data_IF_615039621733
#
_entry.id   IF_615039621733
#
_cell.length_a   1.000
_cell.length_b   1.000
_cell.length_c   1.000
_cell.angle_alpha   90.00
_cell.angle_beta   90.00
_cell.angle_gamma   90.00
#
_symmetry.space_group_name_H-M   'P 1'
#
loop_
_entity.id
_entity.type
_entity.pdbx_description
1 polymer ?
#
# COMPACT_ATOMS: atom_id res chain seq x y z
N UNK A 1 3.57 6.65 -10.37
CA UNK A 1 4.18 6.02 -9.06
C UNK A 1 3.46 6.94 -8.03
N UNK A 2 2.70 6.71 -7.27
CA UNK A 2 2.36 7.71 -6.40
C UNK A 2 2.95 6.90 -4.93
N UNK A 3 2.65 7.75 -4.09
CA UNK A 3 3.21 7.84 -2.43
C UNK A 3 2.04 7.98 -1.69
N UNK A 4 2.15 7.17 -0.67
CA UNK A 4 1.62 7.19 0.60
C UNK A 4 2.43 6.78 1.85
N UNK A 5 1.87 6.21 2.89
CA UNK A 5 1.98 5.90 4.39
C UNK A 5 1.10 4.65 4.56
N UNK A 6 1.87 3.62 4.96
CA UNK A 6 1.27 2.35 5.65
C UNK A 6 0.63 2.96 6.72
N UNK A 7 -1.24 2.60 6.47
CA UNK A 7 -1.88 3.11 8.13
C UNK A 7 -1.74 1.41 8.54
N UNK A 8 -1.65 0.55 8.24
CA UNK A 8 -1.48 -0.88 9.26
C UNK A 8 -0.86 -1.66 8.17
N UNK A 9 -0.65 -3.10 8.49
CA UNK A 9 -0.81 -4.35 7.77
C UNK A 9 -0.21 -5.24 8.46
N UNK A 10 -1.53 -6.22 8.30
CA UNK A 10 -1.71 -7.76 8.94
C UNK A 10 -0.57 -9.03 8.14
N UNK A 11 0.55 -9.15 8.99
CA UNK A 11 1.02 -10.14 8.36
C UNK A 11 0.56 -11.12 8.34
N UNK A 12 -0.32 -11.55 9.40
CA UNK A 12 -0.90 -12.84 9.63
C UNK A 12 -2.55 -13.07 8.82
N UNK A 13 -3.11 -11.91 8.23
CA UNK A 13 -3.77 -11.91 7.29
C UNK A 13 -3.74 -11.64 6.09
N UNK A 14 -2.12 -11.10 6.09
CA UNK A 14 -1.90 -10.66 4.21
C UNK A 14 -2.31 -9.94 3.94
N UNK A 15 -2.80 -8.71 4.61
CA UNK A 15 -3.41 -7.49 3.86
C UNK A 15 -3.06 -6.54 4.82
N UNK A 16 -3.51 -5.02 4.21
CA UNK A 16 -3.77 -3.82 4.87
C UNK A 16 -3.85 -2.64 3.92
N UNK A 17 -3.46 -1.43 4.63
CA UNK A 17 -4.14 -0.53 3.91
C UNK A 17 -2.88 0.90 4.04
N UNK A 18 -3.16 1.50 2.77
CA UNK A 18 -2.21 2.77 2.86
C UNK A 18 -2.89 3.83 2.47
N UNK A 19 -2.26 4.79 2.56
CA UNK A 19 -2.99 6.39 3.11
C UNK A 19 -2.25 6.57 2.13
N UNK A 20 -2.85 7.75 1.05
CA UNK A 20 -2.35 8.16 0.13
C UNK A 20 -2.04 9.47 0.59
N UNK A 21 -0.83 10.37 -0.09
CA UNK A 21 -0.31 11.75 0.19
C UNK A 21 -1.17 12.28 0.18
N UNK A 22 -1.97 12.41 -1.51
CA UNK A 22 -2.95 13.30 -1.97
C UNK A 22 -4.17 13.25 -1.15
N UNK A 23 -4.21 12.42 -0.28
CA UNK A 23 -5.66 13.24 0.72
C UNK A 23 -7.00 12.21 0.22
N UNK A 24 -6.84 11.34 -1.02
CA UNK A 24 -7.73 10.26 -1.56
C UNK A 24 -7.96 9.06 -0.68
N UNK A 25 -9.03 8.72 -1.26
CA UNK A 25 -9.45 6.93 0.04
C UNK A 25 -8.08 5.95 0.00
N UNK A 26 -8.23 5.43 1.59
CA UNK A 26 -7.01 4.43 1.44
C UNK A 26 -6.93 3.54 0.39
N UNK A 27 -6.43 2.62 0.00
CA UNK A 27 -5.90 1.73 -0.94
C UNK A 27 -5.36 0.51 0.13
N UNK A 28 -6.53 -0.58 -0.59
CA UNK A 28 -6.31 -1.38 0.07
C UNK A 28 -4.71 -2.47 -0.96
N UNK A 29 -4.10 -3.39 -0.10
CA UNK A 29 -2.65 -3.90 -0.33
C UNK A 29 -2.54 -5.26 0.16
N UNK A 30 -2.76 -5.99 -0.59
CA UNK A 30 -2.25 -7.49 0.13
C UNK A 30 -0.75 -7.87 0.31
N UNK A 31 -0.72 -9.28 0.47
CA UNK A 31 1.11 -9.33 0.66
C UNK A 31 1.38 -9.59 -0.23
N UNK A 32 0.82 -10.70 -1.84
CA UNK A 32 1.41 -10.97 -2.96
C UNK A 32 1.89 -9.60 -3.73
N UNK A 33 1.30 -8.26 -3.51
CA UNK A 33 1.40 -6.80 -3.97
C UNK A 33 2.85 -6.19 -3.64
N UNK A 34 3.34 -6.34 -2.60
CA UNK A 34 4.55 -6.42 -2.18
C UNK A 34 5.75 -6.56 -2.97
N UNK A 35 6.59 -5.50 -3.35
CA UNK A 35 8.25 -5.78 -4.00
C UNK A 35 8.97 -5.67 -2.20
N UNK A 36 8.81 -4.82 -1.37
CA UNK A 36 9.81 -4.93 -0.12
C UNK A 36 8.43 -5.04 1.02
N UNK A 37 8.79 -5.62 2.36
CA UNK A 37 8.39 -5.94 3.04
C UNK A 37 8.10 -4.56 3.71
N UNK A 38 6.40 -4.34 3.69
CA UNK A 38 6.84 -2.98 5.00
C UNK A 38 6.05 -3.44 6.57
N UNK A 39 5.45 -2.23 7.28
CA UNK A 39 4.97 -2.10 8.35
C UNK A 39 4.27 -0.68 8.97
N UNK A 40 3.82 -0.51 9.82
CA UNK A 40 2.84 0.46 9.73
C UNK A 40 3.91 1.58 10.08
N UNK A 41 3.37 2.99 9.74
CA UNK A 41 4.05 4.29 9.29
C UNK A 41 4.96 3.78 8.79
N UNK A 42 5.13 3.09 7.24
CA UNK A 42 6.49 3.40 6.52
C UNK A 42 5.95 4.12 5.30
N UNK A 43 6.71 5.09 4.71
CA UNK A 43 6.43 6.08 3.56
C UNK A 43 6.82 4.51 2.21
N UNK A 44 5.60 4.53 1.17
CA UNK A 44 5.92 3.76 0.15
C UNK A 44 5.29 4.49 -1.17
N UNK A 45 6.71 4.06 -1.98
CA UNK A 45 5.41 3.84 -3.53
C UNK A 45 4.92 2.88 -3.88
N UNK A 46 3.90 2.72 -5.27
CA UNK A 46 2.99 2.26 -5.47
C UNK A 46 2.53 2.43 -6.98
N UNK A 47 1.78 1.81 -7.57
CA UNK A 47 1.01 1.97 -8.54
C UNK A 47 -0.58 1.47 -7.75
N UNK A 48 -1.55 1.89 -9.02
CA UNK A 48 -3.35 2.31 -8.19
C UNK A 48 -3.73 0.89 -9.38
N UNK A 49 -4.14 0.17 -9.30
CA UNK A 49 -5.50 -0.65 -10.13
C UNK A 49 -6.75 -0.88 -9.57
N UNK A 50 -7.91 -0.81 -10.42
CA UNK A 50 -9.15 -0.98 -9.82
C UNK A 50 -9.32 -2.47 -9.85
N UNK A 51 -10.17 -2.72 -8.92
CA UNK A 51 -10.56 -4.08 -8.79
C UNK A 51 -12.03 -4.18 -8.42
N UNK A 52 -12.17 -5.30 -8.18
CA UNK A 52 -13.91 -5.45 -7.87
C UNK A 52 -13.86 -4.72 -6.73
N UNK A 53 -13.30 -4.73 -5.93
CA UNK A 53 -14.12 -4.26 -4.68
C UNK A 53 -13.27 -2.82 -4.37
N UNK A 54 -13.02 -2.58 -5.11
CA UNK A 54 -12.50 -1.14 -5.23
C UNK A 54 -10.77 -0.74 -5.96
N UNK A 55 -10.65 0.32 -5.14
CA UNK A 55 -9.18 0.60 -5.99
C UNK A 55 -7.36 -0.32 -5.34
N UNK A 56 -6.85 -0.68 -5.67
CA UNK A 56 -5.98 -2.10 -4.90
C UNK A 56 -4.45 -0.88 -4.85
N UNK A 57 -3.65 -0.58 -3.90
CA UNK A 57 -1.95 -0.98 -4.52
C UNK A 57 -1.25 -2.09 -4.93
N UNK A 58 -0.36 -1.75 -6.06
CA UNK A 58 0.71 -2.65 -6.27
C UNK A 58 1.67 -2.23 -6.31
N UNK A 59 2.87 -2.96 -6.59
CA UNK A 59 3.93 -3.28 -6.62
C UNK A 59 4.53 -2.14 -5.27
N UNK A 60 4.13 -2.36 -4.42
CA UNK A 60 4.40 -1.55 -2.94
C UNK A 60 5.76 -1.71 -3.05
N UNK A 61 6.74 -0.73 -3.22
CA UNK A 61 8.30 -0.45 -2.51
C UNK A 61 8.37 0.60 -1.42
N UNK A 62 8.87 0.10 -0.58
CA UNK A 62 9.72 1.09 0.71
C UNK A 62 10.32 2.49 -0.16
N UNK A 63 10.37 3.67 0.54
CA UNK A 63 11.20 4.99 0.06
C UNK A 63 12.06 4.66 0.66
N UNK A 64 13.11 5.16 -0.13
CA UNK A 64 14.48 4.62 0.57
C UNK A 64 14.64 6.14 0.32
N UNK A 65 15.37 7.03 1.22
CA UNK A 65 15.51 8.31 1.46
C UNK A 65 17.43 8.49 1.40
#
# INVERSE_FOLDING_TARGET
MKTGIVKFFSEDKGFGFITQDNGEVELFVHKNDLIDKITKGDRVTYDVAEGPKGFNAYDVKLIQS
#
